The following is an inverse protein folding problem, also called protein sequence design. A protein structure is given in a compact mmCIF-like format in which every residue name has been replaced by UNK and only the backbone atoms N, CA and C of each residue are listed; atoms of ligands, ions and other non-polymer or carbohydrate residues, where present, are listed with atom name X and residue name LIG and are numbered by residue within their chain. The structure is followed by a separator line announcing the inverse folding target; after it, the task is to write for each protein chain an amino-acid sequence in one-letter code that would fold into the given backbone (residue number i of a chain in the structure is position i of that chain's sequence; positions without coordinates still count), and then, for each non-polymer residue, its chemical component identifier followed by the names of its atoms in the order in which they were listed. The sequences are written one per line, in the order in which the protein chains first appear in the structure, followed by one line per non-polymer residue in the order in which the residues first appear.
data_IF_100969506246
#
_entry.id   IF_100969506246
#
_cell.length_a   1.000
_cell.length_b   1.000
_cell.length_c   1.000
_cell.angle_alpha   90.00
_cell.angle_beta   90.00
_cell.angle_gamma   90.00
#
_symmetry.space_group_name_H-M   'P 1'
#
loop_
_entity.id
_entity.type
_entity.pdbx_description
1 polymer ?
#
# COMPACT_ATOMS: atom_id res chain seq x y z
N UNK A 1 -3.93 0.21 -29.62
CA UNK A 1 -4.05 0.90 -28.26
C UNK A 1 -2.91 -0.02 -27.59
N UNK A 2 -1.81 1.15 -27.25
CA UNK A 2 -0.84 0.34 -25.86
C UNK A 2 -1.44 0.09 -24.63
N UNK A 3 -1.12 -1.15 -24.42
CA UNK A 3 -1.61 -1.22 -23.14
C UNK A 3 -0.66 -0.75 -22.05
N UNK A 4 -1.61 0.69 -21.49
CA UNK A 4 -0.69 1.01 -20.55
C UNK A 4 -0.32 0.05 -19.20
N UNK A 5 0.64 -0.23 -19.34
CA UNK A 5 1.75 -0.97 -17.68
C UNK A 5 0.58 -0.80 -16.32
N UNK A 6 0.25 -1.64 -15.95
CA UNK A 6 -0.45 -1.00 -14.41
C UNK A 6 0.51 -0.58 -13.69
N UNK A 7 1.84 -0.96 -13.71
CA UNK A 7 2.68 -0.05 -12.46
C UNK A 7 3.08 1.13 -13.34
N UNK A 8 3.09 1.23 -14.39
CA UNK A 8 2.98 2.55 -14.91
C UNK A 8 2.14 3.82 -14.73
N UNK A 9 0.94 2.68 -14.51
CA UNK A 9 -0.07 4.03 -14.31
C UNK A 9 -0.87 4.08 -12.29
N UNK A 10 0.15 3.48 -11.87
CA UNK A 10 0.28 3.50 -10.48
C UNK A 10 1.33 4.30 -9.87
N UNK A 11 2.08 4.32 -10.62
CA UNK A 11 3.34 5.33 -10.71
C UNK A 11 2.51 6.84 -10.76
N UNK A 12 2.41 6.85 -12.06
CA UNK A 12 1.88 8.39 -13.03
C UNK A 12 0.66 8.73 -11.82
N UNK A 13 -0.12 8.14 -11.33
CA UNK A 13 -1.56 8.96 -11.06
C UNK A 13 -1.56 8.24 -9.21
N UNK A 14 -1.53 7.32 -8.86
CA UNK A 14 -1.37 6.81 -7.59
C UNK A 14 -0.22 7.55 -6.53
N UNK A 15 0.85 6.70 -6.88
CA UNK A 15 1.91 7.85 -5.81
C UNK A 15 1.90 9.17 -6.21
N UNK A 16 1.13 10.29 -6.66
CA UNK A 16 1.33 11.55 -6.44
C UNK A 16 0.16 12.12 -5.91
N UNK A 17 -1.02 11.24 -6.21
CA UNK A 17 -2.05 11.71 -5.52
C UNK A 17 -2.63 10.76 -4.20
N UNK A 18 -2.18 10.36 -3.96
CA UNK A 18 -2.00 9.05 -2.64
C UNK A 18 -0.65 8.49 -1.91
N UNK A 19 -0.37 7.92 -2.75
CA UNK A 19 0.55 6.75 -1.53
C UNK A 19 2.33 7.94 -1.43
N UNK A 20 2.46 9.00 -2.16
CA UNK A 20 3.17 10.32 -2.46
C UNK A 20 3.68 10.76 -0.97
N UNK A 21 2.06 11.48 -0.68
CA UNK A 21 1.94 11.97 0.65
C UNK A 21 2.09 11.04 2.07
N UNK A 22 1.22 9.70 1.75
CA UNK A 22 1.93 8.84 2.82
C UNK A 22 3.01 8.54 2.81
N UNK A 23 3.84 8.22 1.90
CA UNK A 23 5.53 7.97 2.30
C UNK A 23 5.87 8.84 3.09
N UNK A 24 5.73 10.34 2.52
CA UNK A 24 6.53 11.30 4.06
C UNK A 24 5.58 11.27 5.24
N UNK A 25 4.58 10.79 5.41
CA UNK A 25 4.22 10.23 6.85
C UNK A 25 4.72 9.12 7.37
N UNK A 26 5.14 8.32 6.85
CA UNK A 26 5.87 6.77 7.18
C UNK A 26 6.80 7.55 7.58
N UNK A 27 7.57 8.22 6.39
CA UNK A 27 9.38 8.15 6.65
C UNK A 27 9.51 9.22 7.79
N UNK A 28 8.23 10.19 8.28
CA UNK A 28 8.80 11.20 9.31
C UNK A 28 8.40 10.38 10.62
N UNK A 29 7.34 9.14 10.41
CA UNK A 29 7.30 8.60 11.99
C UNK A 29 8.34 7.38 11.90
N UNK A 30 8.89 6.69 10.95
CA UNK A 30 10.12 5.72 11.04
C UNK A 30 11.27 6.82 11.25
N UNK A 31 11.62 8.03 11.48
CA UNK A 31 12.84 8.66 11.59
C UNK A 31 14.32 7.87 11.29
N UNK A 32 14.55 7.86 10.05
CA UNK A 32 15.92 7.27 9.51
C UNK A 32 16.98 8.36 10.23
N UNK A 33 17.83 7.80 9.66
CA UNK A 33 19.26 8.61 10.42
C UNK A 33 20.26 8.43 9.09
N UNK A 34 20.81 9.15 9.01
CA UNK A 34 22.37 9.33 8.19
C UNK A 34 23.13 8.00 8.97
N UNK A 35 23.57 7.17 7.45
CA UNK A 35 24.36 5.70 7.98
C UNK A 35 23.79 4.83 8.07
N UNK A 36 22.24 5.14 8.08
CA UNK A 36 21.52 3.64 8.54
C UNK A 36 20.70 2.72 7.54
N UNK A 37 21.20 1.23 7.07
CA UNK A 37 20.78 0.32 6.46
C UNK A 37 18.77 0.13 6.31
N UNK A 38 18.36 0.45 5.50
CA UNK A 38 17.39 0.62 5.15
C UNK A 38 16.32 -0.12 4.49
N UNK A 39 15.54 -1.16 4.54
CA UNK A 39 15.07 -2.01 3.92
C UNK A 39 13.29 -2.05 3.58
N UNK A 40 12.86 -1.44 2.29
CA UNK A 40 11.18 -1.09 1.80
C UNK A 40 10.84 -2.35 1.56
N UNK A 41 9.65 -2.97 2.42
CA UNK A 41 9.30 -4.52 2.27
C UNK A 41 7.72 -4.34 1.23
N UNK A 42 7.33 -4.86 0.82
CA UNK A 42 6.64 -4.82 -0.77
C UNK A 42 6.80 -3.30 -1.09
N UNK A 43 8.04 -2.62 -1.93
CA UNK A 43 8.26 -1.07 -2.09
C UNK A 43 7.28 -0.69 -3.50
N UNK A 44 6.73 -1.78 -4.02
CA UNK A 44 5.95 -1.54 -5.53
C UNK A 44 7.12 -0.50 -6.55
N UNK A 45 6.23 0.51 -6.40
CA UNK A 45 7.15 1.42 -7.35
C UNK A 45 8.04 2.48 -6.91
N UNK A 46 8.36 1.86 -5.55
CA UNK A 46 9.53 2.63 -5.02
C UNK A 46 9.50 4.02 -4.23
N UNK A 47 8.18 4.39 -3.68
CA UNK A 47 8.17 5.57 -3.71
C UNK A 47 8.85 6.10 -2.00
N UNK A 48 8.67 5.05 -1.17
CA UNK A 48 9.18 4.95 0.73
C UNK A 48 10.68 5.23 0.39
N UNK A 49 11.16 4.25 -1.11
CA UNK A 49 12.74 4.12 -0.68
C UNK A 49 13.15 5.31 -1.37
N UNK A 50 12.82 5.87 -2.15
CA UNK A 50 13.32 7.15 -2.85
C UNK A 50 13.00 8.39 -1.64
N UNK A 51 12.35 8.45 -1.24
CA UNK A 51 11.86 9.72 -0.03
C UNK A 51 12.97 9.45 1.19
N UNK A 52 13.69 7.38 1.37
CA UNK A 52 14.44 7.59 2.62
C UNK A 52 16.15 7.46 2.30
N UNK A 53 16.29 7.54 0.88
CA UNK A 53 17.82 7.37 0.50
C UNK A 53 18.41 8.73 0.61
N UNK A 54 18.18 9.52 0.74
CA UNK A 54 18.12 11.39 0.86
C UNK A 54 18.51 11.73 2.17
N UNK A 55 17.72 10.76 3.11
CA UNK A 55 17.80 11.43 4.38
C UNK A 55 19.23 10.06 4.80
N UNK A 56 19.16 8.98 4.86
CA UNK A 56 20.29 8.25 5.27
C UNK A 56 21.65 8.63 4.39
N UNK A 57 21.97 8.96 3.94
CA UNK A 57 22.98 9.60 2.70
C UNK A 57 23.87 8.73 2.01
N UNK A 58 25.33 9.43 1.90
CA UNK A 58 26.13 8.80 0.97
C UNK A 58 27.04 7.36 1.78
N UNK A 59 26.70 7.32 3.42
CA UNK A 59 27.14 6.06 4.51
C UNK A 59 26.15 5.34 4.95
N UNK A 60 25.01 5.78 4.09
CA UNK A 60 23.65 4.62 4.44
C UNK A 60 23.19 4.27 3.43
N UNK A 61 22.59 2.67 3.14
CA UNK A 61 22.03 2.01 2.32
C UNK A 61 20.12 1.82 1.86
N UNK A 62 19.78 2.15 0.82
CA UNK A 62 17.99 1.30 0.55
C UNK A 62 18.20 0.61 -0.20
N UNK A 63 17.44 -0.78 0.43
CA UNK A 63 17.13 -1.94 -0.81
C UNK A 63 15.41 -1.90 -0.44
N UNK A 64 14.98 -1.49 -1.56
CA UNK A 64 13.49 -1.73 -2.24
C UNK A 64 13.51 -3.80 -2.65
N UNK A 65 12.29 -4.27 -2.02
CA UNK A 65 11.94 -5.73 -1.90
C UNK A 65 10.57 -5.37 -2.34
N UNK A 66 10.44 -6.40 -4.20
CA UNK A 66 8.66 -6.50 -3.82
C UNK A 66 8.92 -7.42 -4.87
N UNK A 67 7.44 -8.54 -4.47
CA UNK A 67 7.34 -9.63 -5.64
C UNK A 67 7.20 -9.09 -6.99
N UNK A 68 6.87 -8.50 -7.26
CA UNK A 68 6.29 -8.18 -8.80
C UNK A 68 7.39 -7.34 -9.68
N UNK A 69 7.71 -7.94 -10.52
CA UNK A 69 9.14 -7.48 -11.39
C UNK A 69 8.44 -6.68 -12.25
N UNK A 70 7.20 -5.95 -12.39
CA UNK A 70 6.75 -4.85 -13.29
C UNK A 70 6.90 -3.38 -11.92
N UNK A 71 6.74 -4.24 -11.00
CA UNK A 71 6.51 -2.47 -10.31
C UNK A 71 8.13 -2.23 -10.03
N UNK A 72 8.98 -2.95 -9.82
CA UNK A 72 10.67 -2.92 -10.00
C UNK A 72 10.86 -2.14 -10.26
N UNK A 73 10.53 -2.94 -12.23
CA UNK A 73 10.77 -2.08 -13.11
C UNK A 73 10.96 -0.55 -13.36
N UNK A 74 9.82 0.03 -13.07
CA UNK A 74 8.89 1.14 -12.82
C UNK A 74 9.94 1.61 -11.37
N UNK A 75 10.13 1.00 -10.53
CA UNK A 75 11.02 1.99 -9.47
C UNK A 75 12.16 1.80 -9.75
N UNK A 76 12.95 0.97 -10.33
CA UNK A 76 14.44 1.42 -10.78
C UNK A 76 14.57 2.70 -11.93
N UNK A 77 13.54 2.43 -13.31
CA UNK A 77 13.25 3.64 -13.74
C UNK A 77 13.35 5.11 -13.11
N UNK A 78 12.64 4.74 -12.09
CA UNK A 78 11.92 6.33 -11.15
C UNK A 78 13.50 6.71 -10.68
N UNK A 79 13.95 5.85 -10.06
CA UNK A 79 15.19 6.20 -9.35
C UNK A 79 16.02 6.52 -9.95
N UNK A 80 16.42 5.89 -11.20
CA UNK A 80 17.79 6.40 -12.01
C UNK A 80 16.96 7.74 -12.71
N UNK A 81 15.96 8.01 -12.91
CA UNK A 81 15.38 9.72 -13.61
C UNK A 81 15.79 10.63 -12.48
N UNK A 82 15.85 10.63 -11.03
CA UNK A 82 15.74 11.36 -9.94
C UNK A 82 17.35 10.76 -9.59
N UNK A 83 18.52 10.38 -10.24
CA UNK A 83 19.78 10.30 -9.74
C UNK A 83 19.84 9.07 -8.37
N UNK A 84 18.85 8.46 -7.70
CA UNK A 84 18.99 7.54 -6.86
C UNK A 84 20.03 6.37 -6.77
N UNK A 85 20.64 6.09 -5.62
CA UNK A 85 21.17 4.86 -5.43
C UNK A 85 20.40 3.74 -4.59
N UNK A 86 19.52 3.54 -5.28
CA UNK A 86 18.97 2.24 -4.31
C UNK A 86 19.19 1.05 -4.63
N UNK A 87 18.90 -0.02 -3.81
CA UNK A 87 18.96 -1.39 -4.68
C UNK A 87 18.11 -2.27 -4.36
N UNK A 88 17.57 -2.62 -5.38
CA UNK A 88 15.90 -3.39 -6.06
C UNK A 88 16.10 -4.84 -6.09
N UNK A 89 15.20 -5.96 -4.99
CA UNK A 89 15.57 -7.38 -5.01
C UNK A 89 14.21 -7.87 -5.28
N UNK A 90 14.06 -8.91 -5.97
CA UNK A 90 12.34 -9.40 -6.34
C UNK A 90 12.69 -10.40 -5.44
N UNK A 91 11.11 -10.31 -4.29
CA UNK A 91 11.22 -12.05 -3.92
C UNK A 91 9.86 -11.10 -2.71
N UNK A 92 9.63 -12.35 -2.18
CA UNK A 92 8.40 -12.16 -1.27
C UNK A 92 8.47 -12.00 0.28
N UNK A 93 8.16 -10.72 0.80
CA UNK A 93 7.98 -10.91 2.16
C UNK A 93 8.14 -11.64 3.02
N UNK A 94 7.50 -12.91 2.96
CA UNK A 94 7.51 -13.86 3.85
C UNK A 94 8.78 -14.63 3.73
N UNK A 95 9.68 -14.38 2.94
CA UNK A 95 11.25 -14.99 2.77
C UNK A 95 11.86 -13.99 2.42
N UNK A 96 12.83 -13.06 3.31
CA UNK A 96 13.59 -12.32 2.70
C UNK A 96 15.02 -12.78 2.63
N UNK A 97 15.76 -12.38 1.42
CA UNK A 97 16.91 -13.22 0.84
C UNK A 97 18.01 -12.63 1.28
N UNK A 98 17.90 -11.98 2.90
CA UNK A 98 19.21 -11.40 3.94
C UNK A 98 19.29 -12.01 4.74
N UNK A 99 20.39 -11.76 5.37
CA UNK A 99 21.11 -12.17 6.72
C UNK A 99 19.87 -11.63 7.52
N UNK A 100 20.35 -12.17 9.38
CA UNK A 100 19.64 -11.45 10.05
C UNK A 100 20.20 -10.66 10.65
N UNK A 101 19.65 -9.72 11.13
CA UNK A 101 20.55 -8.21 11.45
C UNK A 101 20.89 -7.59 9.98
N UNK A 102 20.55 -7.40 8.82
CA UNK A 102 21.23 -6.52 8.17
C UNK A 102 21.03 -5.25 7.84
N UNK A 103 19.28 -5.11 8.66
CA UNK A 103 19.06 -3.65 8.54
C UNK A 103 19.22 -3.11 10.09
N UNK A 104 19.16 -1.32 10.30
CA UNK A 104 18.76 -0.69 11.15
C UNK A 104 16.96 -0.50 11.04
N UNK A 105 16.35 -0.52 10.11
CA UNK A 105 15.05 0.06 9.83
C UNK A 105 14.28 -0.82 8.49
N UNK A 106 13.27 -1.33 8.90
CA UNK A 106 12.25 -2.37 8.00
C UNK A 106 11.36 -0.85 7.76
N UNK A 107 10.83 -0.63 6.27
CA UNK A 107 9.52 -0.23 6.48
C UNK A 107 8.38 -0.87 5.41
N UNK A 108 7.28 -0.84 5.62
CA UNK A 108 6.13 -1.22 4.84
C UNK A 108 5.29 -0.34 4.97
N UNK A 109 4.63 -0.17 3.71
CA UNK A 109 3.63 1.08 3.00
C UNK A 109 2.55 0.35 2.85
N UNK A 110 1.24 0.31 2.98
CA UNK A 110 -0.05 -0.40 2.98
C UNK A 110 0.01 -1.57 2.20
N UNK A 111 1.05 -2.68 2.69
CA UNK A 111 0.88 -3.98 1.82
C UNK A 111 0.89 -5.21 2.29
N UNK A 112 1.22 -4.92 4.16
CA UNK A 112 0.80 -6.09 5.29
C UNK A 112 -0.69 -6.51 5.04
N UNK A 113 -1.49 -6.15 4.33
CA UNK A 113 -2.92 -6.66 4.17
C UNK A 113 -3.44 -7.35 3.14
N UNK A 114 -2.17 -7.73 2.12
CA UNK A 114 -2.29 -8.13 1.21
C UNK A 114 -1.32 -9.73 1.28
N UNK A 115 -0.04 -10.01 2.22
CA UNK A 115 0.43 -10.60 2.50
C UNK A 115 -0.27 -12.46 2.50
N UNK A 116 0.50 -13.12 2.16
CA UNK A 116 -0.71 -14.27 2.35
C UNK A 116 -0.50 -14.79 3.51
N UNK A 117 0.82 -15.17 4.20
CA UNK A 117 0.85 -14.72 6.17
C UNK A 117 1.74 -13.56 6.43
N UNK A 118 0.77 -13.13 7.02
CA UNK A 118 1.18 -11.61 7.55
C UNK A 118 2.19 -11.95 8.97
N UNK A 119 2.09 -13.36 9.74
CA UNK A 119 2.63 -13.26 10.85
C UNK A 119 4.57 -13.71 10.14
N UNK A 120 4.23 -14.21 9.17
CA UNK A 120 5.95 -15.03 8.18
C UNK A 120 6.31 -13.65 8.05
N UNK A 121 6.06 -12.82 7.33
CA UNK A 121 6.53 -11.34 6.67
C UNK A 121 7.34 -10.61 8.13
N UNK A 122 6.43 -10.58 9.30
CA UNK A 122 6.74 -9.99 10.39
C UNK A 122 7.81 -10.53 10.90
N UNK A 123 7.75 -11.65 10.93
CA UNK A 123 9.01 -12.51 11.83
C UNK A 123 10.12 -12.13 10.55
N UNK A 124 10.21 -12.12 9.32
CA UNK A 124 11.03 -11.87 8.49
C UNK A 124 11.72 -10.73 8.66
N UNK A 125 10.76 -9.63 8.55
CA UNK A 125 11.20 -8.07 9.04
C UNK A 125 11.90 -7.74 10.20
N UNK A 126 11.49 -8.75 11.23
CA UNK A 126 12.09 -8.78 12.60
C UNK A 126 13.08 -9.44 12.80
N UNK A 127 13.74 -10.47 11.96
CA UNK A 127 14.82 -11.22 11.84
C UNK A 127 15.75 -10.54 11.13
N UNK A 128 15.42 -9.82 9.96
CA UNK A 128 16.30 -8.96 9.17
C UNK A 128 16.71 -7.80 9.65
N UNK A 129 16.09 -7.05 10.64
CA UNK A 129 16.22 -5.73 11.21
C UNK A 129 17.03 -6.22 12.81
N UNK A 130 18.13 -5.32 13.26
CA UNK A 130 19.31 -5.99 14.18
C UNK A 130 18.66 -5.93 15.27
N UNK A 131 19.22 -6.26 16.68
CA UNK A 131 18.84 -5.90 18.21
C UNK A 131 18.84 -4.42 17.86
N UNK A 132 18.17 -3.84 18.84
CA UNK A 132 18.21 -2.42 18.76
C UNK A 132 17.65 -1.49 17.54
N UNK A 133 17.16 -2.22 16.70
CA UNK A 133 16.97 -1.84 15.19
C UNK A 133 15.19 -1.33 15.34
N UNK A 134 14.80 -1.04 14.32
CA UNK A 134 13.13 -0.72 14.20
C UNK A 134 12.23 -1.02 13.37
N UNK A 135 10.79 -0.83 12.78
CA UNK A 135 10.53 -0.63 12.41
C UNK A 135 9.30 0.36 11.75
N UNK A 136 8.72 0.39 10.82
CA UNK A 136 7.60 1.07 10.48
C UNK A 136 6.92 0.59 9.62
N UNK A 137 5.45 0.71 9.42
CA UNK A 137 4.57 0.22 8.78
C UNK A 137 3.23 0.89 8.97
N UNK A 138 2.49 1.06 7.83
CA UNK A 138 1.32 1.95 7.68
C UNK A 138 0.01 0.70 6.98
N UNK A 139 -1.13 1.00 7.45
CA UNK A 139 -2.05 0.27 7.51
C UNK A 139 -3.30 1.04 7.02
N UNK A 140 -4.34 0.75 6.28
CA UNK A 140 -5.32 1.17 6.52
C UNK A 140 -6.38 1.13 7.82
N UNK A 141 -7.56 1.78 8.44
CA UNK A 141 -8.06 1.81 9.23
C UNK A 141 -9.29 0.85 8.96
N UNK A 142 -10.56 0.38 9.69
CA UNK A 142 -10.99 -0.04 8.87
C UNK A 142 -12.37 0.68 8.40
N UNK A 143 -13.00 0.03 7.19
CA UNK A 143 -13.86 0.30 6.23
C UNK A 143 -15.18 1.52 6.89
N UNK A 144 -15.18 1.32 7.96
CA UNK A 144 -16.12 2.72 8.38
C UNK A 144 -15.55 3.52 8.72
N UNK A 145 -14.57 3.94 8.65
CA UNK A 145 -13.25 4.96 8.26
C UNK A 145 -13.36 5.54 7.35
N UNK A 146 -13.97 4.47 6.22
CA UNK A 146 -14.03 5.07 4.61
C UNK A 146 -15.30 5.14 3.92
N UNK A 147 -16.05 5.89 4.07
CA UNK A 147 -17.66 5.70 3.91
C UNK A 147 -17.60 5.53 2.16
N UNK A 148 -16.74 6.18 1.49
CA UNK A 148 -16.77 6.12 -0.16
C UNK A 148 -16.92 4.18 -0.20
N UNK A 149 -15.69 3.94 0.17
CA UNK A 149 -15.46 2.58 -0.31
C UNK A 149 -16.47 1.50 0.33
N UNK A 150 -17.14 1.88 1.82
CA UNK A 150 -18.23 0.68 2.18
C UNK A 150 -18.94 1.26 1.44
N UNK A 151 -19.57 2.28 0.53
CA UNK A 151 -20.69 2.45 -0.29
C UNK A 151 -20.43 1.08 -1.51
N UNK A 152 -19.14 1.46 -1.87
CA UNK A 152 -18.50 0.97 -2.83
C UNK A 152 -18.58 -0.59 -2.96
N UNK A 153 -18.40 -1.30 -1.80
CA UNK A 153 -18.11 -2.58 -1.75
C UNK A 153 -19.36 -3.23 -0.87
N UNK A 154 -20.72 -2.38 -0.77
CA UNK A 154 -22.27 -2.55 -0.72
C UNK A 154 -22.77 -2.96 -2.14
N UNK A 155 -22.06 -1.77 -2.84
CA UNK A 155 -22.39 -2.32 -4.21
C UNK A 155 -21.92 -3.00 -4.80
N UNK A 156 -20.57 -3.86 -4.64
CA UNK A 156 -20.09 -4.78 -5.09
C UNK A 156 -20.72 -5.97 -4.69
N UNK A 157 -21.06 -6.35 -3.53
CA UNK A 157 -21.76 -7.19 -2.70
C UNK A 157 -23.15 -7.71 -3.48
N UNK A 158 -24.07 -6.55 -3.08
CA UNK A 158 -25.07 -6.37 -4.11
C UNK A 158 -25.30 -7.62 -5.67
N UNK A 159 -24.00 -7.27 -6.36
CA UNK A 159 -23.89 -7.43 -7.37
C UNK A 159 -23.19 -8.93 -7.61
N UNK A 160 -22.09 -9.22 -7.20
CA UNK A 160 -21.70 -10.50 -6.84
C UNK A 160 -21.60 -11.57 -5.48
N UNK A 161 -22.37 -10.88 -4.85
CA UNK A 161 -22.42 -11.45 -3.83
C UNK A 161 -21.15 -11.85 -2.81
N UNK A 162 -20.04 -11.25 -3.10
CA UNK A 162 -18.76 -10.99 -2.11
C UNK A 162 -18.35 -9.64 -2.18
N UNK A 163 -17.87 -9.63 -0.79
CA UNK A 163 -16.60 -8.55 -0.77
C UNK A 163 -16.03 -8.33 -1.76
N UNK A 164 -15.63 -6.48 -2.44
CA UNK A 164 -14.59 -6.45 -3.25
C UNK A 164 -13.18 -5.62 -2.61
N UNK A 165 -13.38 -5.23 -1.48
CA UNK A 165 -12.47 -4.54 -0.73
C UNK A 165 -12.31 -4.77 1.16
N UNK A 166 -12.75 -6.03 1.48
CA UNK A 166 -12.47 -6.35 2.72
C UNK A 166 -10.94 -6.44 2.96
N UNK A 167 -10.57 -7.46 1.95
CA UNK A 167 -8.81 -7.47 2.68
C UNK A 167 -7.77 -5.92 2.66
N UNK A 168 -8.36 -5.31 2.33
CA UNK A 168 -7.99 -3.78 1.83
C UNK A 168 -7.61 -3.32 3.23
N UNK A 169 -8.56 -3.26 3.61
CA UNK A 169 -9.25 -2.68 5.29
C UNK A 169 -9.51 -3.71 6.37
N UNK A 170 -8.45 -5.03 5.94
CA UNK A 170 -8.68 -5.94 7.31
C UNK A 170 -7.73 -5.82 8.25
N UNK A 171 -6.73 -4.69 8.53
CA UNK A 171 -6.09 -4.71 9.88
C UNK A 171 -6.56 -3.09 10.39
N UNK A 172 -7.67 -3.03 10.51
CA UNK A 172 -8.14 -1.59 10.93
C UNK A 172 -8.00 -1.73 12.93
N UNK A 173 -8.30 -3.01 13.06
CA UNK A 173 -8.25 -3.59 14.58
C UNK A 173 -7.31 -3.16 15.31
N UNK A 174 -6.93 -1.88 16.11
CA UNK A 174 -5.49 -1.80 16.91
C UNK A 174 -5.01 -2.76 17.61
N UNK A 175 -6.15 -3.33 18.05
CA UNK A 175 -5.56 -4.90 19.14
C UNK A 175 -4.92 -5.61 18.45
N UNK A 176 -5.92 -6.14 17.35
CA UNK A 176 -5.22 -7.07 16.73
C UNK A 176 -4.07 -7.22 15.69
N UNK A 177 -3.57 -6.17 15.47
CA UNK A 177 -2.71 -5.46 14.47
C UNK A 177 -1.55 -5.59 15.52
N UNK A 178 -1.97 -4.90 16.85
CA UNK A 178 -0.67 -4.91 18.45
C UNK A 178 -0.06 -6.24 18.72
N UNK A 179 -1.00 -7.42 18.95
CA UNK A 179 -1.28 -8.85 18.80
C UNK A 179 0.00 -9.14 17.53
N UNK A 180 -0.97 -9.03 16.61
CA UNK A 180 0.13 -9.60 15.45
C UNK A 180 1.59 -9.31 15.35
N UNK A 181 1.89 -7.59 15.91
CA UNK A 181 3.03 -7.19 16.06
C UNK A 181 4.43 -7.98 16.94
N UNK A 182 3.30 -7.99 17.99
CA UNK A 182 3.81 -8.59 19.61
C UNK A 182 4.44 -10.15 19.31
N UNK A 183 3.44 -10.64 18.48
CA UNK A 183 3.38 -12.11 18.20
C UNK A 183 4.64 -12.85 17.12
N UNK A 184 5.30 -11.67 16.21
CA UNK A 184 6.41 -11.68 15.59
C UNK A 184 7.61 -11.35 16.19
N UNK A 185 7.14 -10.82 17.72
CA UNK A 185 8.96 -10.65 18.44
C UNK A 185 9.01 -9.24 18.41
N UNK A 186 8.35 -8.15 18.02
CA UNK A 186 8.25 -6.75 17.90
C UNK A 186 8.10 -6.26 19.56
N UNK A 187 8.53 -5.43 19.90
CA UNK A 187 8.25 -4.74 21.12
C UNK A 187 7.93 -3.02 21.18
N UNK A 188 7.63 -2.71 22.09
CA UNK A 188 7.13 -1.18 22.14
C UNK A 188 6.50 -0.53 20.89
N UNK A 189 4.99 -1.70 20.85
CA UNK A 189 4.08 -1.06 19.65
C UNK A 189 3.70 -0.18 19.59
N UNK A 190 3.85 0.77 18.88
CA UNK A 190 2.90 2.55 18.87
C UNK A 190 2.11 2.20 18.13
N UNK A 191 0.97 2.74 18.01
CA UNK A 191 0.04 2.64 16.65
C UNK A 191 -0.35 4.06 16.79
N UNK A 192 -0.53 5.00 15.77
CA UNK A 192 -1.03 6.36 15.63
C UNK A 192 -2.10 6.09 14.34
N UNK A 193 -3.25 6.62 15.18
CA UNK A 193 -4.34 7.33 13.54
C UNK A 193 -3.87 8.28 13.41
N UNK A 194 -3.98 8.00 12.03
CA UNK A 194 -3.45 9.84 10.96
C UNK A 194 -4.49 9.49 9.80
N UNK A 195 -5.64 10.75 9.64
CA UNK A 195 -6.00 11.01 8.57
C UNK A 195 -5.91 12.02 7.63
N UNK A 196 -5.98 11.84 6.07
CA UNK A 196 -5.13 12.85 5.01
C UNK A 196 -6.73 12.40 4.32
N UNK A 197 -6.75 14.26 3.25
CA UNK A 197 -7.61 13.88 2.40
C UNK A 197 -6.76 13.84 0.72
N UNK A 198 -7.27 12.95 0.05
CA UNK A 198 -6.57 13.19 -1.28
C UNK A 198 -7.88 12.93 -2.36
N UNK A 199 -6.80 13.79 -3.57
CA UNK A 199 -7.41 14.80 -4.67
C UNK A 199 -7.43 14.05 -6.09
N UNK A 200 -8.54 13.00 -6.29
CA UNK A 200 -8.27 12.42 -7.89
C UNK A 200 -8.97 13.13 -8.44
N UNK A 201 -7.92 13.15 -9.83
CA UNK A 201 -8.78 13.92 -11.33
C UNK A 201 -9.29 13.03 -11.72
N UNK A 202 -10.27 13.60 -12.65
CA UNK A 202 -11.23 13.32 -13.17
C UNK A 202 -12.16 11.57 -12.83
N UNK A 203 -13.53 12.37 -11.92
CA UNK A 203 -14.50 11.23 -11.44
C UNK A 203 -14.49 9.87 -12.00
N UNK A 204 -14.71 9.80 -13.22
CA UNK A 204 -15.34 8.95 -14.08
C UNK A 204 -14.19 7.82 -14.15
N UNK A 205 -12.82 8.17 -14.49
CA UNK A 205 -11.51 7.48 -14.20
C UNK A 205 -11.46 6.58 -13.15
N UNK A 206 -11.15 7.42 -11.92
CA UNK A 206 -11.02 7.30 -11.21
C UNK A 206 -12.19 6.16 -10.27
N UNK A 207 -13.62 6.30 -10.61
CA UNK A 207 -14.26 5.13 -10.23
C UNK A 207 -14.44 4.17 -10.94
N UNK A 208 -14.05 3.97 -12.82
CA UNK A 208 -13.96 3.12 -13.46
C UNK A 208 -12.10 2.40 -12.97
N UNK A 209 -11.49 2.61 -12.64
CA UNK A 209 -10.31 2.47 -12.02
C UNK A 209 -10.39 1.60 -10.52
N UNK A 210 -11.15 2.05 -9.58
CA UNK A 210 -11.75 1.48 -8.54
C UNK A 210 -12.33 -0.03 -8.41
N UNK A 211 -13.20 0.60 -9.31
CA UNK A 211 -14.44 -0.92 -9.70
C UNK A 211 -13.26 -2.25 -10.62
N UNK A 212 -12.88 -1.41 -11.23
CA UNK A 212 -11.72 -2.69 -11.79
C UNK A 212 -10.55 -2.99 -10.77
N UNK A 213 -10.03 -2.65 -9.85
CA UNK A 213 -9.49 -3.09 -8.93
C UNK A 213 -10.16 -3.78 -8.03
N UNK A 214 -11.06 -3.62 -7.62
CA UNK A 214 -11.60 -3.78 -6.12
C UNK A 214 -12.66 -5.20 -6.61
N UNK A 215 -13.15 -5.60 -7.67
CA UNK A 215 -13.60 -6.89 -8.31
C UNK A 215 -12.75 -7.50 -9.04
N UNK A 216 -11.27 -7.25 -9.54
CA UNK A 216 -10.37 -8.44 -10.61
C UNK A 216 -10.18 -9.39 -9.40
N UNK A 217 -9.87 -9.28 -7.99
CA UNK A 217 -9.97 -10.85 -7.45
C UNK A 217 -11.11 -11.19 -7.05
N UNK A 218 -12.12 -10.99 -7.13
CA UNK A 218 -13.43 -11.75 -7.08
C UNK A 218 -13.47 -12.83 -7.93
N UNK A 219 -14.17 -14.21 -7.27
CA UNK A 219 -13.79 -15.09 -8.23
C UNK A 219 -15.04 -15.22 -9.28
N UNK A 220 -16.25 -14.88 -8.87
CA UNK A 220 -17.83 -15.05 -9.66
C UNK A 220 -16.91 -13.79 -11.05
N UNK A 221 -16.59 -13.01 -10.60
CA UNK A 221 -15.97 -11.76 -11.98
C UNK A 221 -14.97 -12.61 -12.35
N UNK A 222 -13.86 -13.52 -11.84
CA UNK A 222 -12.72 -13.88 -13.11
C UNK A 222 -13.95 -15.37 -14.08
N UNK A 223 -15.22 -15.59 -13.64
CA UNK A 223 -15.56 -16.85 -14.42
C UNK A 223 -16.82 -15.77 -15.22
N UNK A 224 -16.81 -14.33 -15.37
CA UNK A 224 -17.84 -13.79 -16.30
C UNK A 224 -17.14 -13.75 -17.47
N UNK A 225 -17.79 -13.70 -18.68
CA UNK A 225 -17.46 -13.40 -19.96
C UNK A 225 -17.49 -11.94 -19.87
N UNK A 226 -17.23 -11.60 -21.37
CA UNK A 226 -16.46 -10.01 -21.39
C UNK A 226 -17.85 -8.81 -20.87
N UNK A 227 -18.88 -9.84 -21.99
CA UNK A 227 -20.25 -8.58 -21.89
C UNK A 227 -20.81 -9.05 -20.38
N UNK A 228 -21.03 -10.12 -19.76
CA UNK A 228 -21.74 -9.96 -18.09
C UNK A 228 -20.76 -8.99 -17.41
N UNK A 229 -19.14 -9.48 -17.45
CA UNK A 229 -18.53 -8.52 -16.78
C UNK A 229 -18.57 -7.63 -16.71
N UNK A 230 -18.66 -6.77 -18.16
CA UNK A 230 -19.22 -5.54 -18.63
C UNK A 230 -20.54 -4.81 -17.65
N UNK A 231 -21.77 -6.17 -18.05
CA UNK A 231 -23.02 -5.10 -17.43
C UNK A 231 -22.75 -5.32 -15.93
N UNK A 232 -22.30 -5.95 -15.01
CA UNK A 232 -22.16 -6.37 -13.64
C UNK A 232 -20.92 -4.71 -13.37
N UNK A 233 -19.79 -4.51 -14.56
CA UNK A 233 -19.33 -2.67 -13.84
C UNK A 233 -20.13 -1.56 -14.38
N UNK A 234 -20.92 -1.71 -15.14
CA UNK A 234 -21.66 -0.70 -15.41
C UNK A 234 -23.25 -0.87 -14.30
N UNK A 235 -23.31 -1.62 -13.71
CA UNK A 235 -24.42 -1.76 -12.70
C UNK A 235 -23.70 -1.27 -11.46
N UNK A 236 -21.97 -1.54 -11.32
CA UNK A 236 -21.59 -0.96 -9.93
C UNK A 236 -21.71 0.72 -10.05
N UNK A 237 -21.47 0.74 -10.94
CA UNK A 237 -20.98 2.64 -11.35
C UNK A 237 -22.28 3.34 -11.51
N UNK A 238 -23.46 2.64 -11.66
CA UNK A 238 -24.99 3.49 -11.51
C UNK A 238 -24.99 3.33 -10.38
N UNK A 239 -24.84 2.58 -9.27
CA UNK A 239 -25.24 2.44 -7.89
C UNK A 239 -24.09 3.62 -6.83
N UNK A 240 -23.08 3.84 -7.94
CA UNK A 240 -22.55 4.49 -7.52
C UNK A 240 -22.06 6.29 -7.58
N UNK A 241 -22.72 6.62 -8.89
CA UNK A 241 -22.96 7.64 -9.20
C UNK A 241 -23.38 9.08 -8.17
N UNK A 242 -24.12 8.55 -7.66
CA UNK A 242 -24.55 9.44 -6.06
C UNK A 242 -23.54 9.89 -4.86
N UNK A 243 -23.19 8.61 -5.10
CA UNK A 243 -21.87 8.70 -3.79
C UNK A 243 -20.70 9.21 -4.37
N UNK A 244 -20.40 9.55 -5.76
CA UNK A 244 -19.09 9.80 -6.48
C UNK A 244 -19.84 11.13 -6.70
N UNK A 245 -21.04 11.39 -6.93
CA UNK A 245 -21.11 13.47 -6.94
C UNK A 245 -20.88 14.06 -5.71
N UNK A 246 -21.61 13.49 -4.76
CA UNK A 246 -21.46 13.68 -3.37
C UNK A 246 -20.08 13.83 -2.98
N UNK A 247 -18.43 13.27 -3.78
CA UNK A 247 -17.50 13.07 -3.13
C UNK A 247 -16.41 13.97 -3.93
N UNK A 248 -17.35 14.10 -5.46
CA UNK A 248 -16.84 15.62 -5.80
C UNK A 248 -16.67 17.15 -5.84
N UNK A 249 -15.40 17.71 -6.37
CA UNK A 249 -15.42 18.82 -5.92
C UNK A 249 -14.59 19.39 -7.18
N UNK A 250 -15.84 20.43 -7.96
CA UNK A 250 -15.04 20.40 -9.06
C UNK A 250 -14.54 19.63 -10.19
N UNK A 251 -13.42 19.11 -10.66
CA UNK A 251 -12.97 18.23 -11.23
C UNK A 251 -12.21 16.87 -10.64
N UNK A 252 -11.94 16.99 -9.54
CA UNK A 252 -11.80 15.98 -8.35
C UNK A 252 -13.10 15.41 -7.26
N UNK A 253 -12.15 13.75 -7.22
CA UNK A 253 -12.72 13.41 -6.35
C UNK A 253 -11.87 13.96 -4.93
N UNK A 254 -13.08 13.81 -3.80
CA UNK A 254 -12.30 14.71 -2.57
C UNK A 254 -12.59 13.32 -1.86
N UNK A 255 -11.52 12.56 -1.15
CA UNK A 255 -12.26 11.52 -0.19
C UNK A 255 -10.98 11.80 0.94
N UNK A 256 -12.16 11.39 2.43
CA UNK A 256 -10.91 11.13 3.41
C UNK A 256 -10.25 9.57 3.02
N UNK A 257 -9.07 9.63 3.94
CA UNK A 257 -7.81 8.46 4.04
C UNK A 257 -7.60 8.17 5.41
N UNK A 258 -8.06 7.05 5.82
CA UNK A 258 -7.48 6.94 7.39
C UNK A 258 -6.71 5.49 7.18
N UNK A 259 -5.29 6.17 8.26
CA UNK A 259 -4.24 4.92 8.29
C UNK A 259 -4.07 5.24 9.60
N UNK A 260 -3.21 3.54 10.32
CA UNK A 260 -2.99 3.24 11.40
C UNK A 260 -1.33 3.12 11.14
N UNK A 261 -0.20 4.30 11.44
CA UNK A 261 0.94 4.32 11.18
C UNK A 261 1.63 3.72 12.51
N UNK A 262 2.60 2.74 12.50
CA UNK A 262 2.81 1.99 13.77
C UNK A 262 4.50 1.70 13.50
N UNK A 263 4.83 2.26 14.80
CA UNK A 263 6.55 2.01 14.73
C UNK A 263 6.49 0.99 15.99
N UNK A 264 7.84 0.04 16.00
CA UNK A 264 7.94 -0.85 16.98
C UNK A 264 9.34 -1.26 17.06
N UNK A 265 9.89 -1.76 17.97
CA UNK A 265 11.52 -2.17 18.25
C UNK A 265 11.43 -3.44 18.08
N UNK A 266 12.80 -4.07 17.48
CA UNK A 266 13.15 -5.44 17.57
C UNK A 266 14.26 -5.21 18.99
#
# INVERSE_FOLDING_TARGET
MSSTNPAETYESYMVPTLFGPWADVLVRSAQPRPGERVLDVACGTGIVARRVVNLVGSDGQVVGIDLNPNMLAVARSAAEREGLAIEWQEGPAERLPFPDGAFDLSLCQFALMFFADRRAALQEMHRVVRPGGRIALSVWQGLDHHPFYRTLDEAIQRRLGMSGVQDIFALGDTKELRMLLESAGFRAVEIEPVAMTARFPNPVAFLAGEIDVDTAAIPSMQHLDAEARRGVTVAIREDMERPLRAATEGEHVVLPFHAHVVRADR
#
